data_IF_665855382887
#
_entry.id   IF_665855382887
#
_cell.length_a   1.000
_cell.length_b   1.000
_cell.length_c   1.000
_cell.angle_alpha   90.00
_cell.angle_beta   90.00
_cell.angle_gamma   90.00
#
_symmetry.space_group_name_H-M   'P 1'
#
loop_
_entity.id
_entity.type
_entity.pdbx_description
1 polymer ?
#
# COMPACT_ATOMS: atom_id res chain seq x y z
N UNK A 1 10.21 -7.75 -31.13
CA UNK A 1 10.86 -8.56 -29.57
C UNK A 1 11.22 -9.81 -29.39
N UNK A 2 12.08 -9.77 -28.22
CA UNK A 2 12.59 -11.06 -28.05
C UNK A 2 11.86 -12.18 -28.25
N UNK A 3 12.27 -13.20 -28.73
CA UNK A 3 11.73 -14.59 -28.89
C UNK A 3 11.33 -15.65 -27.36
N UNK A 4 12.31 -14.87 -26.59
CA UNK A 4 12.35 -15.42 -25.36
C UNK A 4 13.28 -14.44 -24.19
N UNK A 5 12.21 -13.98 -23.10
CA UNK A 5 13.18 -13.91 -22.22
C UNK A 5 13.70 -15.22 -20.94
N UNK A 6 14.95 -14.64 -20.47
CA UNK A 6 14.97 -16.02 -19.40
C UNK A 6 13.72 -16.35 -18.32
N UNK A 7 13.55 -17.18 -18.06
CA UNK A 7 12.80 -17.71 -16.93
C UNK A 7 13.02 -17.23 -15.82
N UNK A 8 14.48 -16.81 -15.38
CA UNK A 8 14.75 -16.00 -14.21
C UNK A 8 14.35 -14.23 -14.35
N UNK A 9 13.91 -13.98 -15.24
CA UNK A 9 13.52 -12.70 -15.18
C UNK A 9 11.69 -12.40 -15.93
N UNK A 10 11.23 -13.66 -16.54
CA UNK A 10 9.65 -13.31 -17.00
C UNK A 10 8.93 -14.41 -16.72
N UNK A 11 8.09 -14.33 -15.67
CA UNK A 11 6.97 -14.57 -15.28
C UNK A 11 6.03 -15.37 -15.82
N UNK A 12 5.58 -14.52 -16.37
CA UNK A 12 4.30 -14.93 -17.82
C UNK A 12 4.21 -14.17 -18.83
N UNK A 13 3.50 -14.42 -19.88
CA UNK A 13 3.27 -13.58 -20.96
C UNK A 13 2.23 -14.31 -21.76
N UNK A 14 1.52 -12.82 -21.91
CA UNK A 14 0.29 -12.81 -22.91
C UNK A 14 0.96 -12.37 -24.04
N UNK A 15 -0.32 -12.21 -25.47
CA UNK A 15 0.15 -11.70 -26.49
C UNK A 15 -0.04 -10.23 -26.50
N UNK A 16 -0.74 -9.41 -25.33
CA UNK A 16 -0.91 -8.14 -24.58
C UNK A 16 0.16 -7.45 -23.57
N UNK A 17 0.23 -8.42 -22.76
CA UNK A 17 1.18 -8.27 -21.53
C UNK A 17 2.59 -9.16 -21.22
N UNK A 18 3.46 -8.57 -20.49
CA UNK A 18 4.39 -9.09 -20.14
C UNK A 18 4.76 -8.56 -18.64
N UNK A 19 4.84 -10.13 -17.91
CA UNK A 19 4.81 -10.00 -16.14
C UNK A 19 6.25 -10.40 -16.03
N UNK A 20 7.29 -9.28 -15.68
CA UNK A 20 8.45 -9.66 -15.03
C UNK A 20 8.94 -9.98 -13.89
N UNK A 21 9.78 -10.67 -13.30
CA UNK A 21 10.33 -10.31 -12.04
C UNK A 21 10.84 -9.24 -11.74
N UNK A 22 10.66 -8.18 -10.82
CA UNK A 22 11.63 -6.70 -10.60
C UNK A 22 13.18 -7.23 -9.80
N UNK A 23 13.98 -6.77 -11.22
CA UNK A 23 15.35 -7.13 -10.82
C UNK A 23 16.00 -6.32 -9.18
N UNK A 24 15.28 -5.62 -8.85
CA UNK A 24 15.64 -4.75 -7.35
C UNK A 24 14.42 -5.02 -6.84
N UNK A 25 14.09 -6.50 -6.34
CA UNK A 25 12.78 -5.96 -5.92
C UNK A 25 12.63 -5.28 -4.64
N UNK A 26 11.91 -4.35 -4.13
CA UNK A 26 11.67 -3.89 -2.58
C UNK A 26 10.59 -4.96 -1.47
N UNK A 27 10.02 -5.83 -1.85
CA UNK A 27 8.90 -6.66 -1.12
C UNK A 27 9.67 -7.66 -1.07
N UNK A 28 9.36 -9.00 -0.08
CA UNK A 28 9.25 -10.14 -0.73
C UNK A 28 9.01 -10.79 -2.12
N UNK A 29 7.78 -10.27 -2.95
CA UNK A 29 7.18 -10.16 -4.52
C UNK A 29 7.13 -8.90 -4.83
N UNK A 30 7.77 -8.80 -5.63
CA UNK A 30 7.29 -7.63 -6.77
C UNK A 30 8.08 -8.16 -8.06
N UNK A 31 6.62 -7.87 -8.68
CA UNK A 31 6.79 -7.79 -10.25
C UNK A 31 5.78 -6.38 -10.76
N UNK A 32 6.57 -6.70 -12.69
CA UNK A 32 6.10 -5.71 -12.77
C UNK A 32 5.53 -6.13 -14.13
N UNK A 33 4.11 -5.26 -14.60
CA UNK A 33 3.28 -5.90 -15.40
C UNK A 33 4.02 -4.65 -16.84
N UNK A 34 3.82 -5.12 -17.72
CA UNK A 34 4.39 -3.90 -19.20
C UNK A 34 2.98 -4.54 -20.05
N UNK A 35 2.12 -3.56 -20.99
CA UNK A 35 1.66 -3.51 -21.76
C UNK A 35 3.48 -3.79 -23.26
N UNK A 36 2.81 -5.04 -23.85
CA UNK A 36 3.64 -4.86 -25.22
C UNK A 36 3.21 -4.07 -26.04
N UNK A 37 4.04 -3.81 -26.91
CA UNK A 37 3.72 -2.48 -28.14
C UNK A 37 3.80 -3.59 -29.24
N UNK A 38 2.34 -3.44 -29.39
CA UNK A 38 1.47 -4.46 -31.22
C UNK A 38 2.81 -3.92 -32.10
N UNK A 39 3.78 -4.62 -33.61
CA UNK A 39 4.22 -4.32 -34.22
C UNK A 39 3.18 -3.78 -35.27
N UNK A 40 3.92 -2.45 -35.48
CA UNK A 40 3.40 -2.03 -37.07
C UNK A 40 3.09 -0.65 -36.29
N UNK A 41 3.02 -0.23 -34.85
CA UNK A 41 2.30 0.95 -34.11
C UNK A 41 3.46 2.08 -35.18
N UNK A 42 3.39 2.40 -35.86
CA UNK A 42 4.37 3.47 -36.35
C UNK A 42 3.85 4.67 -36.39
N UNK A 43 4.08 5.71 -35.53
CA UNK A 43 3.42 7.46 -34.91
C UNK A 43 3.08 7.91 -36.80
N UNK A 44 2.14 7.95 -36.35
CA UNK A 44 0.87 8.37 -37.52
C UNK A 44 -0.11 8.04 -38.17
N UNK A 45 -0.29 6.34 -37.78
CA UNK A 45 -1.36 5.87 -38.84
C UNK A 45 -2.37 5.51 -37.38
N UNK A 46 -4.17 6.04 -37.77
CA UNK A 46 -4.90 5.47 -37.30
C UNK A 46 -5.24 4.10 -36.94
N UNK A 47 -4.30 3.51 -35.95
CA UNK A 47 -4.83 2.47 -35.38
C UNK A 47 -6.15 2.27 -34.22
N UNK A 48 -7.07 1.46 -34.93
CA UNK A 48 -7.77 1.79 -33.65
C UNK A 48 -7.87 0.44 -32.80
N UNK A 49 -7.83 0.98 -31.26
CA UNK A 49 -7.54 0.53 -30.30
C UNK A 49 -5.64 -0.03 -29.87
N UNK A 50 -4.87 0.37 -31.13
CA UNK A 50 -3.96 0.36 -30.71
C UNK A 50 -2.98 1.44 -29.87
N UNK A 51 -2.23 1.58 -28.91
CA UNK A 51 -1.08 2.40 -28.11
C UNK A 51 -0.02 2.16 -28.78
N UNK A 52 0.35 3.75 -29.19
CA UNK A 52 1.68 4.22 -29.73
C UNK A 52 2.99 4.07 -28.36
N UNK A 53 4.03 3.95 -29.22
CA UNK A 53 5.23 4.20 -27.81
C UNK A 53 5.31 5.13 -26.75
N UNK A 54 4.58 6.74 -27.89
CA UNK A 54 5.03 7.85 -27.19
C UNK A 54 3.34 7.41 -25.65
N UNK A 55 2.56 7.35 -26.17
CA UNK A 55 1.37 6.48 -25.15
C UNK A 55 1.79 5.75 -24.38
N UNK A 56 2.72 4.65 -24.71
CA UNK A 56 3.30 3.94 -23.72
C UNK A 56 4.25 4.05 -22.90
N UNK A 57 5.01 5.47 -22.93
CA UNK A 57 6.25 5.52 -22.05
C UNK A 57 5.72 6.18 -20.54
N UNK A 58 5.11 6.51 -19.88
CA UNK A 58 4.67 6.18 -18.50
C UNK A 58 3.27 6.15 -18.78
N UNK A 59 2.55 6.28 -17.25
CA UNK A 59 1.05 6.48 -16.89
C UNK A 59 0.92 7.93 -17.20
N UNK A 60 1.88 9.41 -17.15
CA UNK A 60 0.97 10.59 -17.57
C UNK A 60 0.66 10.59 -19.01
N UNK A 61 1.67 10.16 -19.72
CA UNK A 61 1.75 10.03 -21.15
C UNK A 61 -0.11 9.49 -21.81
N UNK A 62 0.26 8.06 -20.80
CA UNK A 62 -1.54 7.19 -21.78
C UNK A 62 -2.18 8.27 -21.05
N UNK A 63 -2.43 9.40 -20.03
CA UNK A 63 -3.30 9.37 -19.12
C UNK A 63 -3.73 10.81 -19.78
N UNK A 64 -3.09 11.55 -20.44
CA UNK A 64 -2.84 12.02 -21.65
C UNK A 64 -3.08 12.32 -23.13
N UNK A 65 -3.58 11.15 -23.71
CA UNK A 65 -4.01 10.42 -24.69
C UNK A 65 -5.05 11.24 -24.88
N UNK A 66 -5.59 11.41 -26.10
CA UNK A 66 -7.02 12.34 -26.48
C UNK A 66 -7.98 11.39 -26.24
N UNK A 67 -7.63 9.70 -26.40
CA UNK A 67 -9.09 9.29 -26.04
C UNK A 67 -8.54 8.22 -24.81
N UNK A 68 -9.25 9.08 -24.02
CA UNK A 68 -9.74 8.78 -22.38
C UNK A 68 -10.21 7.23 -22.53
N UNK A 69 -11.47 6.48 -23.21
CA UNK A 69 -11.78 5.44 -23.09
C UNK A 69 -10.78 4.60 -23.01
N UNK A 70 -9.95 4.78 -24.48
CA UNK A 70 -9.25 3.29 -24.30
C UNK A 70 -8.11 3.43 -23.51
N UNK A 71 -7.49 4.99 -22.79
CA UNK A 71 -6.85 4.60 -21.77
C UNK A 71 -7.42 3.94 -20.57
N UNK A 72 -8.02 4.70 -20.23
CA UNK A 72 -8.98 3.67 -19.31
C UNK A 72 -9.44 1.97 -19.03
N UNK A 73 -9.63 2.10 -20.68
CA UNK A 73 -9.87 0.68 -20.98
C UNK A 73 -7.77 -0.56 -20.67
N UNK A 74 -7.33 0.45 -21.14
CA UNK A 74 -5.71 -0.48 -20.79
C UNK A 74 -5.64 -0.68 -19.01
N UNK A 75 -5.83 0.27 -18.59
CA UNK A 75 -5.34 0.35 -16.92
C UNK A 75 -6.93 -0.72 -16.74
N UNK A 76 -7.88 -0.85 -16.76
CA UNK A 76 -8.84 -1.58 -16.36
C UNK A 76 -8.49 -3.23 -17.00
N UNK A 77 -7.60 -3.41 -18.19
CA UNK A 77 -7.14 -4.77 -18.49
C UNK A 77 -6.02 -4.82 -17.50
N UNK A 78 -5.19 -4.02 -17.46
CA UNK A 78 -3.38 -4.14 -16.46
C UNK A 78 -4.16 -3.99 -14.85
N UNK A 79 -5.12 -3.82 -14.73
CA UNK A 79 -5.89 -4.34 -13.36
C UNK A 79 -6.43 -6.32 -13.42
N UNK A 80 -6.80 -6.32 -14.30
CA UNK A 80 -7.27 -7.82 -14.25
C UNK A 80 -5.96 -8.51 -14.48
N UNK A 81 -4.97 -8.03 -15.13
CA UNK A 81 -3.66 -9.25 -15.16
C UNK A 81 -2.89 -9.11 -14.06
N UNK A 82 -2.81 -8.14 -13.37
CA UNK A 82 -2.35 -7.82 -11.72
C UNK A 82 -2.95 -8.66 -10.92
N UNK A 83 -4.89 -8.57 -10.86
CA UNK A 83 -5.19 -9.43 -10.09
C UNK A 83 -5.02 -10.91 -10.07
N UNK A 84 -4.64 -11.39 -11.41
CA UNK A 84 -3.92 -12.73 -11.81
C UNK A 84 -2.82 -12.89 -10.97
N UNK A 85 -1.85 -11.69 -11.07
CA UNK A 85 -0.85 -12.39 -10.51
C UNK A 85 -0.65 -12.10 -9.19
N UNK A 86 -1.42 -11.21 -8.38
CA UNK A 86 -1.82 -10.86 -7.02
C UNK A 86 -2.35 -12.54 -6.44
N UNK A 87 -3.26 -13.30 -6.70
CA UNK A 87 -3.62 -14.59 -6.66
C UNK A 87 -2.37 -15.76 -6.33
N UNK A 88 -1.47 -15.59 -7.69
CA UNK A 88 -0.50 -16.41 -7.36
C UNK A 88 0.34 -15.83 -6.50
N UNK A 89 0.79 -14.94 -5.94
CA UNK A 89 1.55 -14.35 -4.58
C UNK A 89 0.87 -14.65 -3.07
N UNK A 90 -0.81 -14.46 -3.43
CA UNK A 90 -1.61 -15.56 -2.51
C UNK A 90 -1.38 -16.51 -2.37
N UNK A 91 -1.45 -17.32 -2.92
CA UNK A 91 -0.97 -18.69 -2.81
C UNK A 91 -0.08 -18.86 -2.50
N UNK A 92 0.91 -18.20 -3.14
CA UNK A 92 2.79 -18.96 -2.71
C UNK A 92 3.29 -18.44 -1.39
N UNK A 93 2.02 -17.31 -0.80
CA UNK A 93 2.17 -16.78 0.48
C UNK A 93 1.88 -17.65 1.34
N UNK A 94 0.88 -18.41 1.35
CA UNK A 94 0.34 -19.22 1.74
C UNK A 94 0.90 -20.63 1.94
N UNK A 95 2.03 -21.11 1.10
CA UNK A 95 2.76 -22.59 0.53
C UNK A 95 3.94 -22.22 1.22
N UNK A 96 4.67 -21.16 1.50
CA UNK A 96 5.63 -20.78 1.75
C UNK A 96 5.85 -20.15 3.36
N UNK A 97 4.87 -19.55 3.68
CA UNK A 97 4.77 -18.88 5.09
C UNK A 97 3.26 -18.88 5.31
N UNK A 98 2.37 -19.86 5.40
CA UNK A 98 1.41 -20.12 6.26
C UNK A 98 0.26 -19.12 6.38
N UNK A 99 0.54 -17.79 5.91
CA UNK A 99 -0.53 -16.87 5.94
C UNK A 99 -0.45 -15.77 4.59
N UNK A 100 -1.72 -15.37 4.47
CA UNK A 100 -1.61 -13.92 3.58
C UNK A 100 -1.34 -12.72 4.33
N UNK A 101 -1.04 -12.10 3.05
CA UNK A 101 -0.85 -10.59 3.70
C UNK A 101 -0.73 -9.76 2.49
N UNK A 102 -0.94 -8.48 2.49
CA UNK A 102 -1.54 -7.34 1.91
C UNK A 102 -0.59 -7.45 0.11
N UNK A 103 -1.21 -6.87 -0.62
CA UNK A 103 -0.47 -7.13 -2.11
C UNK A 103 -1.03 -5.68 -2.75
N UNK A 104 0.15 -4.55 -2.58
CA UNK A 104 -0.54 -3.69 -3.20
C UNK A 104 0.03 -3.81 -5.07
N UNK A 105 -0.86 -2.92 -5.47
CA UNK A 105 -1.17 -2.83 -7.43
C UNK A 105 -1.13 -1.36 -7.44
N UNK A 106 -0.03 -0.79 -8.23
CA UNK A 106 0.02 0.96 -8.55
C UNK A 106 0.65 1.11 -9.21
N UNK A 107 0.73 2.38 -10.02
CA UNK A 107 2.49 2.64 -10.51
C UNK A 107 2.75 3.90 -9.77
N UNK A 108 4.46 4.46 -10.17
CA UNK A 108 4.87 5.26 -9.65
C UNK A 108 4.49 6.38 -10.51
N UNK A 109 4.09 7.67 -9.51
CA UNK A 109 4.20 9.27 -10.58
C UNK A 109 4.87 9.90 -11.26
N UNK A 110 5.93 9.42 -10.90
CA UNK A 110 7.34 9.67 -11.89
C UNK A 110 7.78 8.07 -11.71
N UNK A 111 8.09 7.83 -13.00
CA UNK A 111 8.47 6.60 -12.89
C UNK A 111 9.94 6.58 -12.88
N UNK A 112 10.94 5.58 -12.74
CA UNK A 112 11.99 5.16 -12.95
C UNK A 112 12.99 4.82 -14.30
N UNK A 113 12.06 4.28 -15.04
CA UNK A 113 12.18 3.59 -16.18
C UNK A 113 11.36 3.94 -17.39
N UNK A 114 11.77 4.30 -18.72
CA UNK A 114 10.72 4.14 -19.52
C UNK A 114 10.17 3.16 -19.75
N UNK A 115 9.04 3.65 -20.48
CA UNK A 115 7.58 2.64 -20.42
C UNK A 115 6.82 2.36 -19.58
N UNK A 116 5.39 2.70 -19.56
CA UNK A 116 4.52 1.91 -18.64
C UNK A 116 4.65 0.52 -17.78
N UNK A 117 4.85 0.56 -16.68
CA UNK A 117 4.91 -0.32 -15.96
C UNK A 117 3.93 -0.43 -14.88
N UNK A 118 2.97 -1.31 -14.30
CA UNK A 118 2.03 -1.77 -13.27
C UNK A 118 3.13 -2.45 -12.20
N UNK A 119 3.30 -1.86 -11.11
CA UNK A 119 3.53 -2.67 -9.98
C UNK A 119 2.86 -3.43 -9.19
N UNK A 120 3.08 -5.05 -9.57
CA UNK A 120 2.41 -5.47 -8.40
C UNK A 120 3.38 -6.06 -7.04
N UNK A 121 3.29 -5.88 -6.06
CA UNK A 121 4.00 -6.07 -4.87
C UNK A 121 3.69 -6.10 -3.17
N UNK A 122 4.08 -7.16 -2.66
CA UNK A 122 3.84 -7.82 -1.08
C UNK A 122 3.80 -6.34 -0.22
N UNK A 123 2.76 -6.21 0.47
CA UNK A 123 2.51 -4.85 1.82
C UNK A 123 4.01 -5.56 2.57
N UNK A 124 5.37 -5.67 2.53
CA UNK A 124 6.11 -6.15 3.73
C UNK A 124 7.38 -5.23 3.46
N UNK A 125 7.71 -4.40 2.33
CA UNK A 125 9.01 -3.78 2.32
C UNK A 125 10.02 -4.28 2.40
N UNK A 126 10.22 -5.68 2.83
CA UNK A 126 11.40 -6.24 3.57
C UNK A 126 12.29 -6.85 2.14
N UNK A 127 13.48 -6.00 2.54
CA UNK A 127 14.38 -6.44 0.86
C UNK A 127 15.97 -6.19 1.30
N UNK A 128 16.65 -6.84 1.13
CA UNK A 128 18.24 -6.27 0.82
C UNK A 128 18.18 -5.40 -0.30
N UNK A 129 16.98 -4.96 -1.46
CA UNK A 129 17.15 -3.86 -2.05
C UNK A 129 16.71 -2.66 -1.90
N UNK A 130 16.16 -2.38 -0.77
CA UNK A 130 15.73 -1.24 0.07
C UNK A 130 17.12 -0.72 0.38
N UNK A 131 17.55 0.01 -0.48
CA UNK A 131 18.72 0.82 -0.14
C UNK A 131 18.83 2.30 0.28
N UNK A 132 17.66 3.01 -0.40
CA UNK A 132 17.97 4.42 -0.42
C UNK A 132 16.13 5.21 0.14
N UNK A 133 16.79 5.90 0.72
CA UNK A 133 15.30 6.88 1.00
C UNK A 133 13.97 6.77 0.14
N UNK A 134 14.49 7.00 -1.32
CA UNK A 134 13.72 7.27 -2.19
C UNK A 134 13.23 6.22 -2.80
N UNK A 135 14.05 5.02 -2.47
CA UNK A 135 13.47 3.30 -3.00
C UNK A 135 11.58 2.92 -1.48
N UNK A 136 12.24 3.67 -0.36
CA UNK A 136 10.97 3.31 0.30
C UNK A 136 10.04 4.51 0.11
N UNK A 137 10.34 5.46 0.10
CA UNK A 137 9.42 6.83 0.12
C UNK A 137 8.47 6.59 -1.35
N UNK A 138 9.46 5.78 -1.93
CA UNK A 138 8.51 5.50 -3.72
C UNK A 138 6.89 4.67 -3.17
N UNK A 139 7.33 3.68 -2.41
CA UNK A 139 6.53 2.44 -2.35
C UNK A 139 5.61 2.84 -1.17
N UNK A 140 5.45 3.79 0.04
CA UNK A 140 5.05 4.09 0.62
C UNK A 140 3.65 4.63 0.67
N UNK A 141 2.93 3.99 0.87
CA UNK A 141 1.24 4.02 0.35
C UNK A 141 0.51 5.43 0.87
N UNK A 142 0.87 6.14 1.55
CA UNK A 142 0.06 7.05 2.29
C UNK A 142 0.87 8.43 1.72
N UNK A 143 2.22 8.06 1.28
CA UNK A 143 2.98 9.52 0.87
C UNK A 143 2.31 10.21 -0.84
N UNK A 144 1.66 9.44 -1.25
CA UNK A 144 1.19 9.68 -2.89
C UNK A 144 2.00 9.57 -3.87
N UNK A 145 3.38 9.10 -3.32
CA UNK A 145 4.26 9.02 -4.74
C UNK A 145 3.97 7.61 -5.41
N UNK A 146 3.54 6.35 -4.61
CA UNK A 146 2.67 5.40 -5.08
C UNK A 146 0.87 5.67 -5.15
N UNK A 147 1.00 5.56 -6.81
CA UNK A 147 -0.14 5.86 -7.49
C UNK A 147 -1.44 4.44 -7.08
N UNK A 148 -1.91 3.97 -6.31
CA UNK A 148 -2.86 2.73 -6.28
C UNK A 148 -3.61 2.69 -7.93
N UNK A 149 -3.65 1.41 -8.02
CA UNK A 149 -4.66 1.13 -9.61
C UNK A 149 -5.85 2.20 -9.73
N UNK A 150 -6.74 1.36 -8.47
CA UNK A 150 -8.08 1.45 -8.17
C UNK A 150 -8.12 3.29 -7.56
N UNK A 151 -7.15 3.65 -7.55
CA UNK A 151 -7.28 5.64 -7.25
C UNK A 151 -7.38 6.11 -8.55
N UNK A 152 -6.09 5.74 -9.71
CA UNK A 152 -6.25 6.01 -11.12
C UNK A 152 -7.58 5.82 -11.82
N UNK A 153 -8.11 4.31 -11.78
CA UNK A 153 -9.18 4.28 -12.03
C UNK A 153 -10.56 5.34 -11.70
N UNK A 154 -10.56 5.36 -10.25
CA UNK A 154 -11.33 6.42 -9.71
C UNK A 154 -11.43 7.59 -10.26
N UNK A 155 -10.36 8.17 -11.33
CA UNK A 155 -9.68 9.76 -11.58
C UNK A 155 -11.00 9.69 -12.92
N UNK A 156 -10.83 8.45 -13.57
CA UNK A 156 -12.18 8.63 -14.55
C UNK A 156 -13.41 8.95 -14.69
N UNK A 157 -13.71 8.83 -13.21
CA UNK A 157 -15.29 8.80 -12.85
C UNK A 157 -15.26 10.51 -12.32
N UNK A 158 -14.13 11.15 -12.05
CA UNK A 158 -14.15 12.33 -11.53
C UNK A 158 -14.57 13.60 -12.42
N UNK A 159 -14.86 14.62 -11.72
CA UNK A 159 -15.23 15.95 -13.23
C UNK A 159 -13.71 16.34 -14.08
N UNK A 160 -13.98 16.46 -15.53
CA UNK A 160 -12.65 17.21 -16.26
C UNK A 160 -11.82 17.81 -15.99
N UNK A 161 -11.81 18.60 -14.85
CA UNK A 161 -11.05 19.62 -13.83
C UNK A 161 -10.27 18.89 -13.40
N UNK A 162 -10.75 18.50 -12.18
CA UNK A 162 -10.11 17.23 -11.73
C UNK A 162 -9.04 16.32 -11.79
N UNK A 163 -9.64 15.99 -13.11
CA UNK A 163 -9.05 14.81 -13.64
C UNK A 163 -7.58 15.55 -14.16
N UNK A 164 -7.73 16.80 -14.87
CA UNK A 164 -6.54 17.15 -15.52
C UNK A 164 -5.84 17.70 -14.06
N UNK A 165 -6.43 18.41 -13.30
CA UNK A 165 -5.12 18.55 -11.83
C UNK A 165 -4.69 17.27 -12.01
N UNK A 166 -5.54 16.34 -11.69
CA UNK A 166 -4.30 14.70 -10.63
C UNK A 166 -3.40 13.94 -12.12
N UNK A 167 -4.14 14.29 -13.29
CA UNK A 167 -2.78 13.95 -14.52
C UNK A 167 -2.16 14.49 -15.30
N UNK A 168 -2.12 15.97 -13.98
CA UNK A 168 -1.08 16.74 -13.94
C UNK A 168 0.83 15.68 -14.00
N UNK A 169 0.83 15.16 -13.05
CA UNK A 169 1.87 14.02 -12.24
C UNK A 169 3.19 15.03 -12.46
N UNK A 170 3.04 16.48 -12.05
CA UNK A 170 4.45 17.16 -12.28
C UNK A 170 5.51 16.53 -11.25
N UNK A 171 6.54 16.24 -12.03
CA UNK A 171 7.73 15.76 -11.35
C UNK A 171 8.15 16.26 -10.16
N UNK A 172 8.39 17.53 -10.45
CA UNK A 172 8.54 18.52 -8.98
C UNK A 172 8.34 18.37 -8.03
N UNK A 173 6.74 18.15 -7.75
CA UNK A 173 5.49 17.74 -6.73
C UNK A 173 5.40 16.52 -6.25
N UNK A 174 6.05 15.75 -7.10
CA UNK A 174 6.29 14.14 -6.98
C UNK A 174 7.68 13.39 -6.22
N UNK A 175 8.69 14.27 -6.68
CA UNK A 175 9.70 14.29 -6.41
C UNK A 175 10.54 14.31 -5.21
N UNK A 176 9.83 15.66 -4.58
CA UNK A 176 10.09 16.03 -2.84
C UNK A 176 9.24 14.89 -2.17
N UNK A 177 8.44 14.46 -2.56
CA UNK A 177 8.16 13.29 -1.58
C UNK A 177 8.86 12.51 -1.61
N UNK A 178 9.55 12.27 -2.36
CA UNK A 178 10.97 10.90 -2.09
C UNK A 178 11.97 11.24 -1.47
N UNK A 179 12.07 12.88 -0.74
CA UNK A 179 13.18 13.11 0.39
C UNK A 179 12.65 13.53 1.98
N UNK A 180 11.12 13.29 1.61
CA UNK A 180 10.60 13.28 3.50
C UNK A 180 11.18 12.43 4.15
N UNK A 181 10.67 12.56 5.46
CA UNK A 181 11.30 11.73 6.68
C UNK A 181 10.67 10.49 6.51
N UNK A 182 11.59 9.56 6.70
CA UNK A 182 11.38 8.18 6.57
C UNK A 182 10.12 7.39 8.03
N UNK A 183 8.94 7.13 7.34
CA UNK A 183 8.00 6.62 8.80
C UNK A 183 7.86 5.36 8.36
N UNK A 184 7.75 4.48 9.93
CA UNK A 184 6.96 2.83 9.38
C UNK A 184 5.42 3.03 8.50
N UNK A 185 5.03 2.40 7.29
CA UNK A 185 3.84 2.62 6.96
C UNK A 185 2.81 1.61 7.62
N UNK A 186 3.29 1.07 8.89
CA UNK A 186 2.13 0.27 9.62
C UNK A 186 2.16 0.60 10.96
N UNK A 187 2.62 1.49 11.78
CA UNK A 187 2.93 2.21 12.83
C UNK A 187 3.25 3.64 13.01
N UNK A 188 3.65 3.98 11.67
CA UNK A 188 4.09 5.46 11.38
C UNK A 188 5.24 6.05 12.26
N UNK A 189 5.95 4.91 13.08
CA UNK A 189 6.96 5.43 13.80
C UNK A 189 7.96 6.09 12.44
N UNK A 190 8.61 7.29 13.27
CA UNK A 190 9.71 8.06 12.81
C UNK A 190 11.06 7.58 12.09
N UNK A 191 11.78 7.32 11.32
CA UNK A 191 13.12 6.54 11.51
C UNK A 191 14.32 7.56 11.10
N UNK A 192 15.09 7.57 11.30
CA UNK A 192 16.47 8.48 10.78
C UNK A 192 17.16 7.60 9.98
N UNK A 193 17.40 6.65 9.30
CA UNK A 193 17.94 6.10 8.28
C UNK A 193 17.56 4.92 8.01
N UNK A 194 17.88 4.35 6.29
CA UNK A 194 17.44 3.07 5.95
C UNK A 194 18.08 2.14 6.56
N UNK A 195 19.16 1.71 7.77
CA UNK A 195 19.17 0.39 8.53
C UNK A 195 18.53 0.28 8.97
N UNK A 196 17.84 1.64 10.11
CA UNK A 196 17.04 1.68 11.32
C UNK A 196 15.80 1.16 10.74
N UNK A 197 15.37 1.59 9.41
CA UNK A 197 14.34 0.88 9.31
C UNK A 197 13.66 0.13 8.46
N UNK A 198 14.76 -0.64 7.73
CA UNK A 198 14.98 -2.29 7.66
C UNK A 198 14.84 -2.99 8.84
N UNK A 199 15.60 -2.92 9.69
CA UNK A 199 15.34 -3.40 11.09
C UNK A 199 13.98 -3.48 11.89
N UNK A 200 13.55 -2.42 11.89
CA UNK A 200 11.64 -1.84 12.40
C UNK A 200 11.06 -2.90 11.09
N UNK A 201 11.19 -2.64 10.05
CA UNK A 201 10.36 -3.04 8.93
C UNK A 201 10.09 -5.03 9.35
N UNK A 202 11.15 -5.65 9.63
CA UNK A 202 11.52 -6.65 10.19
C UNK A 202 11.23 -7.48 11.15
N UNK A 203 10.74 -6.16 11.96
CA UNK A 203 10.19 -6.75 13.45
C UNK A 203 8.77 -6.59 13.52
N UNK A 204 8.20 -5.65 12.61
CA UNK A 204 6.74 -5.48 12.28
C UNK A 204 6.24 -6.78 11.57
N UNK A 205 7.47 -7.47 10.12
CA UNK A 205 6.66 -8.39 9.46
C UNK A 205 6.93 -9.56 10.53
N UNK A 206 8.08 -9.78 11.44
CA UNK A 206 7.98 -10.62 12.39
C UNK A 206 6.64 -11.26 13.32
N UNK A 207 6.30 -9.65 13.94
CA UNK A 207 4.80 -9.52 14.71
C UNK A 207 3.89 -10.13 14.16
N UNK A 208 3.92 -9.52 12.76
CA UNK A 208 2.93 -10.27 11.59
C UNK A 208 3.29 -11.61 11.07
N UNK A 209 3.76 -12.29 11.38
CA UNK A 209 3.73 -13.66 11.16
C UNK A 209 3.48 -14.79 12.57
N UNK A 210 4.27 -13.94 13.68
CA UNK A 210 3.98 -14.64 14.94
C UNK A 210 2.14 -14.55 15.58
N UNK A 211 1.23 -13.19 14.62
CA UNK A 211 0.48 -13.14 15.25
C UNK A 211 -0.79 -14.57 13.85
N UNK A 212 -0.13 -14.56 13.56
CA UNK A 212 -0.63 -15.75 12.37
C UNK A 212 -0.33 -16.90 12.18
N UNK A 213 1.21 -17.73 13.06
CA UNK A 213 0.63 -18.82 13.16
C UNK A 213 0.35 -18.97 14.43
N UNK A 214 -0.06 -18.26 15.32
CA UNK A 214 -0.95 -18.05 16.86
C UNK A 214 -1.81 -19.65 16.15
N UNK A 215 -2.10 -20.23 16.93
CA UNK A 215 -3.94 -21.45 17.19
C UNK A 215 -4.60 -20.15 17.53
N UNK A 216 -6.03 -20.53 16.41
CA UNK A 216 -7.00 -19.88 16.41
C UNK A 216 -7.64 -19.41 17.75
N UNK A 217 -7.31 -20.90 18.58
CA UNK A 217 -8.03 -20.64 20.43
C UNK A 217 -7.23 -19.01 20.89
N UNK A 218 -6.16 -18.85 21.07
CA UNK A 218 -5.29 -17.69 21.52
C UNK A 218 -5.31 -16.77 20.97
N UNK A 219 -6.13 -16.55 19.46
CA UNK A 219 -6.53 -15.05 18.96
C UNK A 219 -7.19 -14.81 19.56
N UNK A 220 -8.37 -15.17 20.02
CA UNK A 220 -9.69 -14.64 20.74
C UNK A 220 -9.63 -14.20 22.03
N UNK A 221 -8.36 -15.45 23.00
CA UNK A 221 -8.04 -14.26 24.14
C UNK A 221 -7.03 -12.98 24.22
N UNK A 222 -6.71 -12.30 23.16
CA UNK A 222 -6.07 -11.35 22.91
C UNK A 222 -6.83 -10.16 22.46
N UNK A 223 -7.80 -10.52 22.10
CA UNK A 223 -8.71 -9.14 21.37
C UNK A 223 -10.13 -9.03 22.53
N UNK A 224 -10.00 -9.89 23.93
CA UNK A 224 -10.56 -9.04 25.04
C UNK A 224 -9.74 -8.88 26.59
N UNK A 225 -9.53 -7.49 26.72
CA UNK A 225 -8.77 -7.06 27.79
C UNK A 225 -9.39 -7.46 29.29
N UNK A 226 -8.50 -8.18 30.19
CA UNK A 226 -9.22 -8.93 31.32
C UNK A 226 -10.33 -7.67 32.46
N UNK A 227 -11.11 -7.64 32.55
CA UNK A 227 -12.10 -7.04 33.26
C UNK A 227 -12.01 -7.48 34.55
N UNK A 228 -11.01 -6.40 34.99
CA UNK A 228 -11.32 -6.87 36.72
C UNK A 228 -12.06 -7.06 37.41
N UNK A 229 -12.45 -8.86 38.02
CA UNK A 229 -13.22 -8.81 39.30
C UNK A 229 -12.44 -8.29 40.30
N UNK A 230 -13.29 -7.43 41.01
CA UNK A 230 -12.91 -7.23 42.43
C UNK A 230 -13.59 -8.22 43.00
N UNK A 231 -13.65 -8.93 43.45
CA UNK A 231 -13.92 -9.85 44.49
C UNK A 231 -14.12 -9.27 45.99
N UNK A 232 -15.88 -9.17 46.05
CA UNK A 232 -15.86 -9.06 47.13
C UNK A 232 -16.24 -9.63 48.43
N UNK A 233 -15.72 -8.80 49.55
CA UNK A 233 -15.78 -9.65 51.08
C UNK A 233 -17.21 -9.06 51.69
N UNK A 234 -17.79 -9.79 51.97
CA UNK A 234 -19.00 -9.53 52.93
C UNK A 234 -18.39 -9.75 54.05
N UNK A 235 -18.86 -9.04 55.49
CA UNK A 235 -19.92 -9.18 56.01
C UNK A 235 -20.50 -8.22 56.92
N UNK A 236 -21.53 -8.08 56.89
CA UNK A 236 -22.37 -6.94 57.68
C UNK A 236 -22.14 -7.10 59.69
N UNK A 237 -22.73 -5.78 60.56
CA UNK A 237 -23.09 -6.54 61.55
C UNK A 237 -23.65 -5.02 61.99
N UNK A 238 -24.57 -5.07 62.37
CA UNK A 238 -25.74 -4.40 63.14
C UNK A 238 -25.13 -3.90 64.34
N UNK A 239 -25.47 -2.82 64.90
CA UNK A 239 -26.63 -1.81 65.74
C UNK A 239 -26.04 -0.40 66.07
N UNK A 240 -26.94 0.61 65.60
CA UNK A 240 -27.85 1.32 66.54
C UNK A 240 -27.25 2.04 67.28
N UNK A 241 -27.65 3.48 67.43
CA UNK A 241 -27.73 5.07 67.76
C UNK A 241 -27.90 6.01 67.59
N UNK A 242 -29.15 6.95 67.53
CA UNK A 242 -29.52 8.00 67.60
C UNK A 242 -28.68 8.79 67.67
N UNK A 243 -28.74 10.44 67.44
CA UNK A 243 -29.20 11.55 68.07
C UNK A 243 -29.27 12.57 66.96
N UNK A 244 -30.42 13.39 67.29
CA UNK A 244 -30.87 14.65 66.82
C UNK A 244 -29.77 15.76 66.66
N UNK A 245 -30.20 16.83 65.66
CA UNK A 245 -30.63 18.23 65.56
C UNK A 245 -29.24 19.35 65.47
N UNK A 246 -29.73 20.37 65.16
CA UNK A 246 -28.70 21.12 64.14
C UNK A 246 -28.37 22.58 64.49
N UNK A 247 -27.77 23.42 63.56
CA UNK A 247 -27.69 24.68 63.80
C UNK A 247 -26.90 25.48 62.68
N UNK A 248 -27.97 26.42 62.49
CA UNK A 248 -27.58 27.52 61.43
C UNK A 248 -26.37 28.65 61.57
N UNK A 249 -25.70 29.18 60.60
CA UNK A 249 -25.62 30.96 60.60
C UNK A 249 -24.30 30.81 61.13
N UNK A 250 -23.45 31.78 60.39
CA UNK A 250 -22.86 33.13 59.60
C UNK A 250 -22.62 33.88 60.94
N UNK A 251 -21.63 34.57 60.89
CA UNK A 251 -21.08 35.90 60.79
C UNK A 251 -21.15 37.02 62.30
N UNK A 252 -19.77 37.11 62.08
CA UNK A 252 -19.18 38.23 62.38
C UNK A 252 -18.99 38.80 63.87
N UNK A 253 -17.72 39.31 63.93
CA UNK A 253 -16.95 40.45 64.80
C UNK A 253 -17.32 40.54 66.65
N UNK A 254 -16.27 40.56 66.63
CA UNK A 254 -15.78 42.40 67.18
C UNK A 254 -15.76 42.28 69.04
N UNK A 255 -14.85 42.57 69.90
CA UNK A 255 -14.60 43.57 70.39
C UNK A 255 -12.50 42.82 70.76
#
# INVERSE_FOLDING_TARGET
>A
MPSSLPNAVLFQSSDKYLTIFDAYPKSIFHFLILPRIEDGAVAGEESQGKFSVQELRNLKALLRTSDKQKAKKLIEELKSEADSVKRQIEEEMVERYGFKWGVWVGFHAVPSMEHLHLHVLSADLVSEKMKKKKHYNSFHPSLGFFLHIDDVLEWFESTPEYFEQVTELNPKKYESLLKDSLACFTCGSAMKNIPTLKVHLQEEWDKLEKKFKRPAVKRKMVEHPVEDQVEGAREGRSEVGDDENPSKKAKKDGQ
#
